data_IF_043130314690
#
_entry.id   IF_043130314690
#
_cell.length_a   1.000
_cell.length_b   1.000
_cell.length_c   1.000
_cell.angle_alpha   90.00
_cell.angle_beta   90.00
_cell.angle_gamma   90.00
#
_symmetry.space_group_name_H-M   'P 1'
#
loop_
_entity.id
_entity.type
_entity.pdbx_description
1 polymer ?
#
# COMPACT_ATOMS: atom_id res chain seq x y z
N UNK A 1 -23.17 5.30 -24.37
CA UNK A 1 -23.06 5.60 -22.71
C UNK A 1 -24.02 5.02 -21.72
N UNK A 2 -24.27 4.47 -21.29
CA UNK A 2 -25.78 4.72 -20.32
C UNK A 2 -25.97 5.76 -19.49
N UNK A 3 -26.54 6.70 -19.39
CA UNK A 3 -26.65 7.59 -18.76
C UNK A 3 -26.28 7.69 -17.40
N UNK A 4 -26.27 6.70 -16.89
CA UNK A 4 -25.61 6.28 -15.10
C UNK A 4 -24.09 6.14 -15.51
N UNK A 5 -23.75 5.80 -16.57
CA UNK A 5 -21.85 5.59 -16.26
C UNK A 5 -21.60 7.19 -16.26
N UNK A 6 -22.40 8.32 -17.50
CA UNK A 6 -21.97 9.38 -17.70
C UNK A 6 -21.92 10.50 -16.32
N UNK A 7 -23.20 9.98 -15.32
CA UNK A 7 -23.10 10.90 -13.98
C UNK A 7 -22.50 10.93 -13.50
N UNK A 8 -21.61 9.18 -13.21
CA UNK A 8 -20.50 8.43 -12.59
C UNK A 8 -19.78 9.57 -12.68
N UNK A 9 -19.28 9.69 -13.99
CA UNK A 9 -18.11 9.90 -14.88
C UNK A 9 -17.50 11.65 -14.41
N UNK A 10 -19.13 12.53 -14.51
CA UNK A 10 -18.57 13.83 -14.27
C UNK A 10 -18.71 14.04 -12.52
N UNK A 11 -19.24 12.74 -11.31
CA UNK A 11 -18.93 12.97 -10.55
C UNK A 11 -17.57 13.05 -10.25
N UNK A 12 -16.56 11.87 -10.32
CA UNK A 12 -15.58 11.61 -10.52
C UNK A 12 -14.34 12.12 -10.79
N UNK A 13 -14.68 13.27 -12.15
CA UNK A 13 -13.75 13.86 -12.32
C UNK A 13 -14.10 15.31 -11.78
N UNK A 14 -15.05 15.52 -10.91
CA UNK A 14 -14.90 16.50 -10.08
C UNK A 14 -14.67 16.05 -8.52
N UNK A 15 -15.12 15.02 -8.11
CA UNK A 15 -14.22 14.64 -6.78
C UNK A 15 -12.65 14.02 -7.07
N UNK A 16 -11.96 14.08 -7.82
CA UNK A 16 -10.85 13.40 -8.03
C UNK A 16 -9.49 14.53 -8.47
N UNK A 17 -10.47 15.93 -8.43
CA UNK A 17 -9.38 17.37 -8.30
C UNK A 17 -8.61 17.62 -7.53
N UNK A 18 -8.70 16.97 -6.38
CA UNK A 18 -7.83 17.03 -4.95
C UNK A 18 -6.34 16.31 -5.45
N UNK A 19 -6.50 15.03 -6.28
CA UNK A 19 -5.32 14.57 -6.60
C UNK A 19 -4.18 15.49 -6.83
N UNK A 20 -4.75 15.98 -8.04
CA UNK A 20 -3.83 16.70 -8.66
C UNK A 20 -3.01 17.77 -8.04
N UNK A 21 -4.10 18.11 -7.12
CA UNK A 21 -3.60 19.57 -6.41
C UNK A 21 -2.14 18.99 -4.85
N UNK A 22 -2.71 17.53 -4.99
CA UNK A 22 -2.06 16.78 -3.62
C UNK A 22 -0.28 16.41 -4.41
N UNK A 23 -0.47 15.70 -5.94
CA UNK A 23 0.38 15.61 -6.42
C UNK A 23 1.67 16.77 -6.45
N UNK A 24 0.87 17.90 -7.31
CA UNK A 24 1.42 19.19 -7.01
C UNK A 24 2.47 19.20 -5.80
N UNK A 25 1.65 19.72 -4.72
CA UNK A 25 2.02 19.98 -3.28
C UNK A 25 3.31 18.99 -2.86
N UNK A 26 2.89 17.73 -2.74
CA UNK A 26 3.89 16.79 -2.83
C UNK A 26 5.40 16.95 -3.97
N UNK A 27 5.28 17.13 -4.99
CA UNK A 27 6.34 17.49 -5.53
C UNK A 27 7.18 18.48 -5.53
N UNK A 28 6.61 19.54 -4.50
CA UNK A 28 7.44 20.51 -3.86
C UNK A 28 8.25 20.09 -2.67
N UNK A 29 8.03 19.00 -1.94
CA UNK A 29 8.89 17.99 -1.32
C UNK A 29 9.68 17.30 -1.61
N UNK A 30 9.20 16.28 -2.70
CA UNK A 30 9.72 15.31 -3.44
C UNK A 30 10.54 15.28 -4.57
N UNK A 31 11.32 14.89 -5.15
CA UNK A 31 11.84 14.71 -6.15
C UNK A 31 11.49 13.50 -7.03
N UNK A 32 10.95 13.66 -7.70
CA UNK A 32 10.70 12.20 -8.44
C UNK A 32 9.13 11.19 -7.97
N UNK A 33 9.86 9.73 -7.85
CA UNK A 33 8.57 9.36 -7.10
C UNK A 33 6.93 8.81 -7.20
N UNK A 34 6.73 9.82 -8.33
CA UNK A 34 4.93 9.95 -8.89
C UNK A 34 4.70 8.39 -8.64
N UNK A 35 5.12 7.08 -8.92
CA UNK A 35 4.47 6.03 -8.95
C UNK A 35 4.26 5.62 -7.43
N UNK A 36 5.06 5.95 -6.57
CA UNK A 36 5.23 5.77 -5.02
C UNK A 36 3.54 6.21 -4.46
N UNK A 37 3.71 7.91 -4.42
CA UNK A 37 2.92 8.71 -4.51
C UNK A 37 1.55 8.27 -4.86
N UNK A 38 1.03 7.81 -6.19
CA UNK A 38 0.16 7.36 -6.07
C UNK A 38 -0.59 5.96 -6.00
N UNK A 39 0.99 4.96 -5.79
CA UNK A 39 0.23 3.90 -5.16
C UNK A 39 -0.16 3.91 -3.49
N UNK A 40 0.21 5.05 -3.04
CA UNK A 40 -0.25 5.69 -1.72
C UNK A 40 -1.60 5.61 -1.44
N UNK A 41 -1.80 6.94 -2.47
CA UNK A 41 -3.03 7.19 -2.60
C UNK A 41 -4.01 6.09 -3.31
N UNK A 42 -3.48 5.01 -3.83
CA UNK A 42 -4.25 4.06 -3.86
C UNK A 42 -4.81 3.64 -2.68
N UNK A 43 -3.60 3.28 -1.82
CA UNK A 43 -4.03 2.41 -0.30
C UNK A 43 -5.16 3.11 0.54
N UNK A 44 -4.54 4.32 0.60
CA UNK A 44 -5.44 5.55 1.47
C UNK A 44 -7.23 5.37 0.61
N UNK A 45 -7.26 5.71 -0.64
CA UNK A 45 -8.97 5.49 -1.21
C UNK A 45 -9.38 4.07 -0.88
N UNK A 46 -8.81 2.87 -0.95
CA UNK A 46 -9.35 1.89 -0.63
C UNK A 46 -9.22 1.02 0.46
N UNK A 47 -8.68 1.66 1.65
CA UNK A 47 -8.63 1.33 3.03
C UNK A 47 -7.96 0.22 2.90
N UNK A 48 -6.71 -0.05 2.10
CA UNK A 48 -5.82 -0.78 2.30
C UNK A 48 -4.59 -0.45 2.31
N UNK A 49 -3.46 -1.65 3.23
CA UNK A 49 -2.14 -1.05 3.32
C UNK A 49 -1.16 -1.34 2.43
N UNK A 50 0.48 -0.57 2.55
CA UNK A 50 1.32 -1.35 1.85
C UNK A 50 2.38 -1.74 2.23
N UNK A 51 3.44 -2.47 1.14
CA UNK A 51 4.65 -2.90 1.76
C UNK A 51 5.45 -2.28 0.91
N UNK A 52 6.61 -1.75 1.62
CA UNK A 52 7.30 -0.59 0.31
C UNK A 52 8.58 -1.99 0.48
N UNK A 53 8.84 -2.27 -0.34
CA UNK A 53 10.54 -3.37 -0.44
C UNK A 53 11.09 -2.20 -1.52
N UNK A 54 12.78 -1.89 -0.85
CA UNK A 54 13.70 -1.03 -1.25
C UNK A 54 14.99 -0.56 -0.48
N UNK A 55 15.92 -0.47 -0.84
CA UNK A 55 17.04 -0.07 0.10
C UNK A 55 16.71 1.07 0.47
N UNK A 56 17.76 1.31 1.76
CA UNK A 56 17.68 2.56 2.66
C UNK A 56 18.38 3.66 1.89
N UNK A 57 17.57 5.31 2.18
CA UNK A 57 18.10 6.14 1.78
C UNK A 57 17.20 6.44 0.54
N UNK A 58 16.59 5.90 -0.20
CA UNK A 58 15.07 6.17 -0.94
C UNK A 58 13.75 6.86 -0.28
N UNK A 59 14.26 7.53 0.47
CA UNK A 59 13.06 8.77 0.94
C UNK A 59 11.81 8.23 1.14
N UNK A 60 11.37 7.08 1.70
CA UNK A 60 10.11 6.48 1.81
C UNK A 60 9.37 7.55 3.07
N UNK A 61 10.83 7.50 4.46
CA UNK A 61 10.09 8.07 5.35
C UNK A 61 9.88 9.54 4.62
N UNK A 62 10.46 10.10 4.06
CA UNK A 62 9.74 11.80 3.50
C UNK A 62 8.43 11.42 2.99
N UNK A 63 8.20 10.31 2.28
CA UNK A 63 7.10 10.11 1.30
C UNK A 63 6.03 10.44 1.90
N UNK A 64 5.92 9.70 3.33
CA UNK A 64 4.99 9.10 4.01
C UNK A 64 4.33 10.61 4.78
N UNK A 65 5.31 11.26 5.54
CA UNK A 65 5.33 12.10 6.17
C UNK A 65 4.85 13.70 5.20
N UNK A 66 5.10 13.56 4.10
CA UNK A 66 4.42 14.85 3.40
C UNK A 66 3.47 14.24 2.92
N UNK A 67 2.90 13.19 2.43
CA UNK A 67 1.55 12.98 2.27
C UNK A 67 0.66 13.29 3.63
N UNK A 68 0.92 12.74 4.94
CA UNK A 68 0.29 12.99 6.11
C UNK A 68 -0.01 14.76 6.15
N UNK A 69 1.50 15.26 5.83
CA UNK A 69 1.29 16.82 6.25
C UNK A 69 0.35 17.08 4.98
N UNK A 70 0.26 16.97 3.30
CA UNK A 70 -0.15 17.58 2.30
C UNK A 70 -1.73 17.16 2.91
N UNK A 71 -2.39 16.30 3.59
CA UNK A 71 -3.87 15.68 4.12
C UNK A 71 -4.26 15.91 5.12
N UNK A 72 -3.55 16.37 5.89
CA UNK A 72 -3.80 16.63 7.27
C UNK A 72 -4.24 15.86 8.25
N UNK A 73 -2.79 14.64 8.16
CA UNK A 73 -3.19 13.32 8.63
C UNK A 73 -2.01 13.46 10.02
N UNK A 74 -2.43 12.57 10.70
CA UNK A 74 -2.16 12.38 11.75
C UNK A 74 -0.89 11.50 11.58
N UNK A 75 0.61 11.36 11.64
CA UNK A 75 2.03 10.31 11.15
C UNK A 75 2.61 10.19 12.67
N UNK A 76 2.96 8.90 12.56
CA UNK A 76 3.53 8.10 13.60
C UNK A 76 4.83 7.34 12.85
N UNK A 77 6.02 7.41 13.03
CA UNK A 77 6.76 6.16 12.61
C UNK A 77 7.10 5.39 14.06
N UNK A 78 7.37 4.03 13.49
CA UNK A 78 8.01 3.13 14.87
C UNK A 78 8.92 2.59 13.85
N UNK A 79 10.14 2.38 14.66
CA UNK A 79 11.08 1.68 13.94
C UNK A 79 11.30 0.15 14.39
N UNK A 80 11.13 -0.87 13.94
CA UNK A 80 10.91 -2.13 14.24
C UNK A 80 12.08 -2.93 14.48
N UNK A 81 12.41 -3.26 16.13
CA UNK A 81 13.78 -3.94 16.43
C UNK A 81 13.55 -4.83 16.77
N UNK A 82 14.51 -5.72 17.06
CA UNK A 82 14.62 -7.08 17.73
C UNK A 82 13.67 -6.92 19.37
N UNK A 83 14.36 -5.91 20.20
CA UNK A 83 13.34 -6.05 21.57
C UNK A 83 12.02 -5.28 21.53
N UNK A 84 11.58 -5.00 20.13
CA UNK A 84 10.18 -4.02 20.67
C UNK A 84 9.18 -4.94 20.68
N UNK A 85 8.35 -4.72 21.66
CA UNK A 85 7.14 -5.77 22.31
C UNK A 85 5.85 -5.03 21.82
N UNK A 86 4.88 -5.99 21.56
CA UNK A 86 3.57 -5.32 21.60
C UNK A 86 3.05 -4.17 21.89
N UNK A 87 3.25 -4.00 23.23
CA UNK A 87 2.87 -2.55 24.03
C UNK A 87 3.70 -1.65 23.91
N UNK A 88 4.56 -1.34 23.16
CA UNK A 88 5.01 -0.76 22.64
C UNK A 88 4.56 0.38 21.33
N UNK A 89 4.20 -0.54 20.59
CA UNK A 89 3.24 -0.19 18.79
C UNK A 89 1.85 0.02 19.77
N UNK A 90 1.12 -1.18 20.25
CA UNK A 90 -0.68 -0.81 20.47
C UNK A 90 -0.76 -0.14 21.72
N UNK A 91 0.01 0.21 22.84
CA UNK A 91 -0.10 0.80 24.45
C UNK A 91 -0.44 -0.68 25.20
N UNK A 92 -0.57 0.50 26.30
CA UNK A 92 -0.72 -0.66 27.96
C UNK A 92 -1.43 0.08 29.01
N UNK A 93 -1.65 -0.57 29.49
CA UNK A 93 -2.50 0.19 31.46
C UNK A 93 -1.51 0.47 32.09
N UNK A 94 -1.00 1.74 32.47
CA UNK A 94 -0.50 2.47 33.36
C UNK A 94 -1.48 2.21 34.37
N UNK A 95 -0.35 1.82 35.80
CA UNK A 95 -1.03 2.29 37.41
C UNK A 95 -0.28 3.62 37.45
N UNK A 96 -1.68 4.22 37.91
CA UNK A 96 -1.62 5.38 39.14
C UNK A 96 -1.83 5.25 40.30
N UNK A 97 -0.58 5.20 41.12
CA UNK A 97 -0.43 4.87 42.82
C UNK A 97 -1.20 6.39 42.97
N UNK A 98 -1.47 7.50 43.19
CA UNK A 98 -2.43 8.55 43.65
C UNK A 98 -3.78 8.11 43.63
N UNK A 99 -4.04 7.30 42.23
CA UNK A 99 -5.34 7.15 42.19
C UNK A 99 -5.89 5.93 42.64
N UNK A 100 -4.99 5.65 42.68
CA UNK A 100 -5.02 3.81 42.75
C UNK A 100 -5.83 3.12 41.62
N UNK A 101 -5.65 3.28 40.30
CA UNK A 101 -6.47 3.43 39.03
C UNK A 101 -5.61 3.03 37.93
N UNK A 102 -6.29 2.34 36.82
CA UNK A 102 -5.11 2.04 35.74
C UNK A 102 -5.60 3.41 34.60
N UNK A 103 -4.81 3.14 34.07
CA UNK A 103 -4.95 4.35 32.83
C UNK A 103 -4.65 3.68 31.63
N UNK A 104 -5.31 4.23 30.89
CA UNK A 104 -4.90 3.22 29.18
C UNK A 104 -3.99 4.43 28.34
N UNK A 105 -2.64 4.18 28.80
CA UNK A 105 -1.62 4.61 27.43
C UNK A 105 -1.70 4.22 25.95
N UNK A 106 -2.50 4.94 25.33
CA UNK A 106 -2.51 4.70 23.73
C UNK A 106 -1.02 4.49 23.13
N UNK A 107 -0.94 3.51 22.32
CA UNK A 107 0.59 3.83 21.49
C UNK A 107 0.67 4.45 20.23
N UNK A 108 1.35 4.30 19.37
CA UNK A 108 1.70 4.88 18.12
C UNK A 108 0.88 4.35 17.45
N UNK A 109 0.29 3.37 17.12
CA UNK A 109 -0.54 2.28 16.00
C UNK A 109 -1.64 3.54 16.16
N UNK A 110 -1.81 4.64 17.34
CA UNK A 110 -3.26 5.10 17.16
C UNK A 110 -3.54 6.57 16.33
N UNK A 111 -2.37 6.15 15.35
CA UNK A 111 -2.51 7.82 14.41
C UNK A 111 -3.32 7.39 13.23
N UNK A 112 -3.38 7.82 12.21
CA UNK A 112 -3.90 7.97 10.73
C UNK A 112 -3.30 7.29 9.77
N UNK A 113 -1.89 7.97 9.67
CA UNK A 113 -0.94 7.08 8.95
C UNK A 113 0.43 6.99 9.89
N UNK A 114 0.61 5.22 9.89
CA UNK A 114 1.66 4.68 10.64
C UNK A 114 2.68 4.35 9.48
N UNK A 115 3.78 4.57 9.88
CA UNK A 115 5.19 3.82 8.99
C UNK A 115 5.95 3.02 9.72
N UNK A 116 5.72 1.51 9.55
CA UNK A 116 6.07 0.39 10.17
C UNK A 116 7.65 -0.18 9.65
N UNK A 117 8.73 0.89 9.98
CA UNK A 117 9.99 1.19 9.36
C UNK A 117 10.96 -0.08 9.85
N UNK A 118 11.32 -1.44 9.14
CA UNK A 118 11.88 -2.24 8.80
C UNK A 118 11.40 -3.65 9.74
N UNK A 119 9.54 -4.09 9.24
CA UNK A 119 8.81 -4.86 10.23
C UNK A 119 9.72 -5.77 10.29
N UNK A 120 10.69 -6.32 9.28
CA UNK A 120 10.77 -7.75 9.19
C UNK A 120 12.52 -8.08 10.64
N UNK A 121 12.88 -6.94 11.24
CA UNK A 121 13.62 -6.73 12.42
C UNK A 121 13.06 -7.19 13.86
N UNK A 122 11.26 -7.00 14.10
CA UNK A 122 11.21 -7.42 14.99
C UNK A 122 10.21 -8.46 14.79
N UNK A 123 10.41 -9.07 16.74
CA UNK A 123 9.65 -10.68 16.74
C UNK A 123 8.02 -10.59 16.33
N UNK A 124 8.03 -12.27 15.87
CA UNK A 124 6.92 -12.34 15.28
C UNK A 124 5.79 -12.22 16.18
N UNK A 125 5.50 -11.51 17.21
CA UNK A 125 4.40 -11.73 18.06
C UNK A 125 4.24 -9.56 17.77
N UNK A 126 5.27 -9.16 17.56
CA UNK A 126 5.10 -7.76 16.92
C UNK A 126 4.02 -7.26 16.02
N UNK A 127 4.97 -8.04 14.88
CA UNK A 127 4.37 -8.06 13.87
C UNK A 127 3.00 -8.30 13.57
N UNK A 128 2.54 -9.53 14.43
CA UNK A 128 1.12 -10.59 14.26
C UNK A 128 0.17 -9.00 14.54
N UNK A 129 0.62 -8.79 16.01
CA UNK A 129 -0.16 -7.22 16.44
C UNK A 129 -0.34 -6.38 15.37
N UNK A 130 0.62 -5.85 15.04
CA UNK A 130 0.44 -4.76 13.81
C UNK A 130 -0.67 -5.47 12.58
N UNK A 131 -0.09 -6.63 11.96
CA UNK A 131 -1.30 -6.96 11.68
C UNK A 131 -2.46 -7.31 11.75
N UNK A 132 -2.86 -7.80 13.24
CA UNK A 132 -4.03 -7.87 13.12
C UNK A 132 -4.65 -6.68 13.75
N UNK A 133 -4.66 -5.47 13.83
CA UNK A 133 -5.05 -3.87 13.97
C UNK A 133 -4.94 -3.91 12.55
N UNK A 134 -3.89 -3.52 11.59
CA UNK A 134 -4.68 -3.46 10.41
C UNK A 134 -5.64 -4.17 9.55
N UNK A 135 -6.31 -5.60 10.28
CA UNK A 135 -7.11 -5.89 9.44
C UNK A 135 -8.54 -5.59 10.30
N UNK A 136 -8.35 -5.83 11.52
CA UNK A 136 -9.79 -5.47 12.72
C UNK A 136 -10.28 -3.67 13.08
N UNK A 137 -9.07 -2.87 12.38
CA UNK A 137 -8.97 -1.69 12.22
C UNK A 137 -9.56 -1.15 13.82
N UNK A 138 -8.93 -1.78 14.98
CA UNK A 138 -9.36 -1.85 16.29
C UNK A 138 -8.09 -2.91 16.67
N UNK A 139 -7.82 -1.89 17.94
CA UNK A 139 -6.86 -2.64 19.08
C UNK A 139 -7.38 -3.26 20.27
N UNK A 140 -7.14 -4.01 21.66
CA UNK A 140 -7.30 -4.53 22.61
C UNK A 140 -5.87 -4.35 23.61
N UNK A 141 -6.73 -3.19 24.37
CA UNK A 141 -5.39 -3.21 25.51
C UNK A 141 -6.23 -3.29 26.78
N UNK A 142 -5.77 -4.55 27.86
CA UNK A 142 -6.43 -4.91 28.90
C UNK A 142 -7.43 -5.09 28.52
N UNK A 143 -8.91 -4.88 29.27
CA UNK A 143 -10.39 -5.50 28.88
C UNK A 143 -11.14 -4.24 27.95
N UNK A 144 -10.36 -3.27 27.39
CA UNK A 144 -11.01 -2.70 26.45
C UNK A 144 -10.45 -2.46 25.15
N UNK A 145 -11.81 -2.49 24.04
CA UNK A 145 -11.33 -2.18 22.54
C UNK A 145 -11.34 -1.14 22.09
N UNK A 146 -10.70 -0.73 21.60
CA UNK A 146 -10.06 1.02 21.27
C UNK A 146 -10.49 0.84 19.73
N UNK A 147 -11.23 1.56 18.90
CA UNK A 147 -10.85 1.68 17.42
C UNK A 147 -9.78 2.72 16.80
N UNK A 148 -8.97 2.56 15.87
CA UNK A 148 -7.74 2.91 15.38
C UNK A 148 -8.80 4.21 14.48
N UNK A 149 -7.68 5.22 14.11
CA UNK A 149 -8.66 6.65 13.17
C UNK A 149 -8.84 6.11 11.99
N UNK A 150 -9.99 6.84 11.47
CA UNK A 150 -10.37 6.64 9.81
C UNK A 150 -10.04 7.84 9.14
N UNK A 151 -9.32 8.03 8.18
CA UNK A 151 -8.56 7.02 7.41
C UNK A 151 -7.50 6.44 8.32
N UNK A 152 -7.37 4.64 8.29
CA UNK A 152 -5.99 4.26 9.05
C UNK A 152 -5.12 4.02 7.42
N UNK A 153 -4.22 3.97 7.75
CA UNK A 153 -3.17 3.40 6.46
C UNK A 153 -1.65 3.25 6.85
N UNK A 154 -1.55 2.01 7.11
CA UNK A 154 -0.11 1.28 7.57
C UNK A 154 0.61 1.34 6.22
N UNK A 155 1.84 1.79 6.57
CA UNK A 155 3.08 1.48 5.70
C UNK A 155 4.37 0.45 6.01
N UNK A 156 4.55 -0.59 5.94
CA UNK A 156 5.33 -1.35 6.33
C UNK A 156 6.65 -1.48 5.53
N UNK A 157 7.86 -1.17 6.04
CA UNK A 157 8.99 -1.19 5.23
C UNK A 157 9.71 -2.36 5.31
N UNK A 158 10.39 -3.34 4.41
CA UNK A 158 11.41 -4.43 4.19
C UNK A 158 12.67 -3.91 3.72
N UNK A 159 13.74 -3.76 4.19
CA UNK A 159 15.43 -3.92 3.92
C UNK A 159 15.21 -5.18 3.13
N UNK A 160 15.96 -5.72 1.93
CA UNK A 160 16.13 -6.92 0.99
C UNK A 160 17.19 -7.41 0.94
N UNK A 161 18.54 -6.10 1.58
CA UNK A 161 19.76 -6.62 1.52
C UNK A 161 20.17 -7.23 2.99
N UNK A 162 19.35 -6.95 4.38
CA UNK A 162 20.13 -7.58 5.61
C UNK A 162 18.78 -8.65 6.22
N UNK A 163 19.49 -9.35 5.47
CA UNK A 163 19.08 -10.86 5.97
C UNK A 163 19.46 -11.36 7.37
N UNK A 164 20.75 -10.50 8.00
CA UNK A 164 21.13 -11.32 9.58
C UNK A 164 20.34 -10.25 10.58
N UNK A 165 19.49 -11.49 11.58
CA UNK A 165 19.01 -11.14 12.85
C UNK A 165 17.58 -10.25 12.41
N UNK A 166 16.95 -10.87 10.88
CA UNK A 166 15.63 -10.44 10.50
C UNK A 166 14.39 -12.15 10.69
N UNK A 167 13.16 -12.14 11.00
CA UNK A 167 12.46 -12.30 11.20
C UNK A 167 11.17 -12.69 9.75
N UNK A 168 11.36 -12.99 8.77
CA UNK A 168 10.56 -12.94 7.45
C UNK A 168 9.36 -13.34 8.01
N UNK A 169 8.22 -12.51 7.35
CA UNK A 169 6.84 -12.57 7.07
C UNK A 169 6.15 -13.60 6.91
N UNK A 170 5.45 -14.29 7.32
CA UNK A 170 4.67 -15.50 6.45
C UNK A 170 4.18 -14.98 5.10
N UNK A 171 4.12 -15.53 4.67
CA UNK A 171 3.29 -15.33 3.14
C UNK A 171 2.42 -15.15 3.29
N UNK A 172 1.30 -15.49 4.45
CA UNK A 172 -0.32 -15.74 4.89
C UNK A 172 -0.41 -14.19 5.48
N UNK A 173 0.74 -13.82 5.83
CA UNK A 173 0.82 -12.12 6.75
C UNK A 173 0.76 -11.41 5.59
N UNK A 174 1.90 -11.49 4.68
CA UNK A 174 2.27 -10.65 3.43
C UNK A 174 0.75 -10.19 2.55
N UNK A 175 0.00 -11.06 2.44
CA UNK A 175 -1.32 -11.24 1.67
C UNK A 175 -1.83 -10.19 2.34
N UNK A 176 -1.95 -9.69 3.67
CA UNK A 176 -2.69 -9.00 4.07
C UNK A 176 -2.39 -7.60 3.62
N UNK A 177 -1.05 -7.42 3.21
CA UNK A 177 -1.32 -5.79 2.35
C UNK A 177 -1.68 -5.87 1.40
N UNK A 178 -2.28 -4.60 0.39
CA UNK A 178 -2.99 -4.53 -0.80
C UNK A 178 -2.21 -4.75 -1.87
N UNK A 179 -1.08 -3.74 -1.77
CA UNK A 179 0.01 -3.54 -2.30
C UNK A 179 1.42 -3.75 -2.12
N UNK A 180 2.35 -4.56 -2.80
CA UNK A 180 3.56 -4.60 -2.61
C UNK A 180 4.91 -3.83 -3.48
N UNK A 181 5.01 -2.63 -3.11
CA UNK A 181 5.95 -1.55 -4.23
C UNK A 181 7.57 -2.14 -4.14
N UNK A 182 8.23 -2.10 -5.10
CA UNK A 182 9.86 -1.80 -5.13
C UNK A 182 9.50 -0.75 -5.39
N UNK A 183 10.68 0.43 -4.33
CA UNK A 183 11.07 1.73 -4.49
C UNK A 183 12.57 1.44 -5.18
N UNK A 184 12.49 1.97 -6.18
CA UNK A 184 14.09 2.22 -6.99
C UNK A 184 14.60 3.35 -6.94
N UNK A 185 16.20 3.08 -7.50
CA UNK A 185 16.69 4.33 -7.38
C UNK A 185 16.05 5.79 -8.28
N UNK A 186 16.57 6.79 -7.74
CA UNK A 186 16.42 7.78 -8.73
C UNK A 186 17.13 7.74 -9.84
N UNK A 187 16.81 8.51 -11.24
CA UNK A 187 17.35 8.90 -12.34
C UNK A 187 18.50 9.42 -12.04
N UNK A 188 19.25 9.53 -12.65
CA UNK A 188 20.66 10.74 -12.66
C UNK A 188 19.88 12.10 -12.88
N UNK A 189 18.86 12.45 -13.35
CA UNK A 189 18.20 13.53 -13.06
C UNK A 189 17.48 13.97 -12.44
N UNK A 190 17.08 12.87 -11.65
CA UNK A 190 16.32 12.96 -10.44
C UNK A 190 17.23 13.39 -9.22
N UNK A 191 18.45 12.75 -8.94
CA UNK A 191 19.53 12.83 -8.29
C UNK A 191 19.71 14.20 -8.35
N UNK A 192 20.23 14.32 -9.85
CA UNK A 192 20.74 15.86 -9.79
C UNK A 192 19.92 17.30 -9.17
N UNK A 193 18.43 16.83 -9.32
CA UNK A 193 17.00 18.08 -8.87
C UNK A 193 17.24 17.40 -6.98
N UNK A 194 17.44 16.22 -6.59
CA UNK A 194 17.55 15.90 -5.30
C UNK A 194 18.98 17.22 -4.84
N UNK A 195 20.01 16.78 -5.18
CA UNK A 195 20.72 17.54 -4.56
C UNK A 195 20.97 19.44 -4.45
N UNK A 196 20.01 19.38 -5.82
CA UNK A 196 20.17 21.20 -6.16
C UNK A 196 19.41 21.30 -4.99
N UNK A 197 18.21 20.49 -4.90
CA UNK A 197 17.08 21.03 -3.64
C UNK A 197 17.23 20.91 -2.41
N UNK A 198 18.49 19.69 -2.01
CA UNK A 198 18.42 18.95 -0.75
C UNK A 198 19.85 19.57 -0.34
N UNK A 199 20.66 19.76 -0.82
CA UNK A 199 22.37 20.05 -0.35
C UNK A 199 22.58 21.20 0.64
N UNK A 200 21.41 21.47 1.02
CA UNK A 200 21.83 22.71 1.69
C UNK A 200 21.53 22.50 3.72
N UNK A 201 21.82 23.09 4.61
CA UNK A 201 21.45 23.15 6.21
C UNK A 201 20.71 23.48 6.61
N UNK A 202 19.28 24.29 5.55
CA UNK A 202 18.56 24.93 5.36
C UNK A 202 17.34 24.12 5.74
N UNK A 203 16.78 24.47 6.87
CA UNK A 203 15.40 23.34 7.24
C UNK A 203 14.57 23.55 5.62
N UNK A 204 14.15 22.51 5.28
CA UNK A 204 13.44 22.38 3.70
C UNK A 204 11.77 22.51 4.48
N UNK A 205 11.37 23.26 3.35
CA UNK A 205 9.55 23.65 4.12
C UNK A 205 9.02 22.20 3.85
N UNK A 206 7.98 22.22 5.08
CA UNK A 206 7.01 21.45 5.04
C UNK A 206 6.35 21.20 3.87
N UNK A 207 5.36 20.32 3.21
CA UNK A 207 4.01 20.23 2.46
C UNK A 207 3.12 20.93 3.42
N UNK A 208 2.48 22.16 2.31
CA UNK A 208 1.41 22.34 2.92
C UNK A 208 -0.28 21.87 2.43
N UNK A 209 -0.66 21.94 3.97
CA UNK A 209 -1.98 20.98 4.01
C UNK A 209 -3.30 21.66 2.39
N UNK A 210 -3.25 20.68 1.49
CA UNK A 210 -3.95 20.83 0.48
C UNK A 210 -5.51 19.95 0.65
N UNK A 211 -5.66 19.00 1.45
CA UNK A 211 -6.70 18.23 1.24
C UNK A 211 -7.24 18.24 3.28
N UNK A 212 -8.20 17.84 3.21
CA UNK A 212 -8.06 16.94 4.55
C UNK A 212 -8.44 15.45 4.24
N UNK A 213 -8.62 14.76 6.09
CA UNK A 213 -8.85 13.49 5.92
C UNK A 213 -10.23 13.07 5.47
N UNK A 214 -11.28 14.03 6.02
CA UNK A 214 -12.71 14.27 5.22
C UNK A 214 -12.62 14.02 3.65
N UNK A 215 -11.61 14.53 3.35
CA UNK A 215 -11.82 14.79 1.44
C UNK A 215 -11.44 13.42 1.46
N UNK A 216 -10.78 12.58 1.47
CA UNK A 216 -10.09 11.36 1.22
C UNK A 216 -11.14 10.14 2.04
N UNK A 217 -12.08 10.16 2.63
CA UNK A 217 -13.30 9.27 3.17
C UNK A 217 -14.12 10.16 2.26
N UNK A 218 -14.47 11.10 1.91
CA UNK A 218 -15.42 11.50 0.66
C UNK A 218 -15.42 10.88 -0.48
N UNK A 219 -14.00 10.37 -0.86
CA UNK A 219 -13.64 10.28 -2.18
C UNK A 219 -13.60 8.57 -2.43
N UNK A 220 -13.32 7.96 -0.98
CA UNK A 220 -13.86 6.75 -0.95
C UNK A 220 -15.13 6.08 -1.63
N UNK A 221 -16.10 6.85 -1.22
CA UNK A 221 -17.30 6.74 -1.66
C UNK A 221 -17.87 7.13 -3.11
N UNK A 222 -16.63 7.72 -3.65
CA UNK A 222 -17.07 7.82 -5.07
C UNK A 222 -15.96 6.44 -5.44
N UNK A 223 -15.33 6.37 -5.27
CA UNK A 223 -13.96 5.28 -5.87
C UNK A 223 -15.24 3.83 -5.65
N UNK A 224 -15.74 3.58 -4.67
CA UNK A 224 -16.82 2.60 -4.73
C UNK A 224 -17.73 2.30 -6.12
N UNK A 225 -17.92 3.97 -6.49
CA UNK A 225 -19.01 3.74 -7.26
C UNK A 225 -18.63 3.67 -9.17
N UNK A 226 -17.15 3.79 -9.30
CA UNK A 226 -16.82 3.53 -10.10
C UNK A 226 -16.59 2.61 -11.20
N UNK A 227 -17.51 2.13 -12.37
CA UNK A 227 -18.44 1.32 -12.79
C UNK A 227 -16.86 0.37 -13.09
N UNK A 228 -17.39 -0.86 -13.27
CA UNK A 228 -16.66 -2.24 -13.74
C UNK A 228 -17.19 -3.19 -14.65
N UNK A 229 -16.81 -3.04 -16.10
CA UNK A 229 -17.97 -3.89 -16.98
C UNK A 229 -17.30 -5.17 -16.76
N UNK A 230 -18.61 -6.24 -16.79
CA UNK A 230 -18.21 -7.69 -16.79
C UNK A 230 -17.31 -8.54 -17.21
N UNK A 231 -16.98 -8.19 -18.50
CA UNK A 231 -15.63 -7.96 -19.16
C UNK A 231 -14.86 -7.94 -18.63
N UNK A 232 -14.51 -6.50 -17.58
CA UNK A 232 -13.36 -6.23 -17.15
C UNK A 232 -13.32 -7.11 -15.89
N UNK A 233 -14.36 -7.33 -15.51
CA UNK A 233 -14.16 -8.26 -14.08
C UNK A 233 -13.74 -9.60 -14.36
N UNK A 234 -14.60 -10.34 -15.50
CA UNK A 234 -13.79 -11.74 -16.01
C UNK A 234 -12.29 -11.51 -16.16
N UNK A 235 -11.82 -10.88 -17.04
CA UNK A 235 -10.53 -9.91 -17.25
C UNK A 235 -9.67 -10.37 -15.61
N UNK A 236 -10.01 -9.81 -14.71
CA UNK A 236 -9.41 -9.49 -13.60
C UNK A 236 -9.31 -11.06 -12.91
N UNK A 237 -10.52 -11.90 -13.18
CA UNK A 237 -10.86 -12.88 -12.85
C UNK A 237 -9.64 -13.92 -13.43
N UNK A 238 -9.24 -13.59 -14.68
CA UNK A 238 -9.21 -14.73 -15.55
C UNK A 238 -7.02 -14.53 -15.16
N UNK A 239 -6.81 -12.56 -14.96
CA UNK A 239 -5.39 -13.05 -14.61
C UNK A 239 -5.08 -13.60 -13.52
N UNK A 240 -6.14 -13.51 -12.41
CA UNK A 240 -5.98 -14.35 -10.86
C UNK A 240 -5.89 -15.53 -11.00
N UNK A 241 -6.80 -16.43 -12.19
CA UNK A 241 -6.65 -17.77 -12.21
C UNK A 241 -5.74 -18.64 -12.98
N UNK A 242 -5.21 -17.80 -14.28
CA UNK A 242 -3.99 -17.56 -14.79
C UNK A 242 -2.41 -17.79 -13.62
N UNK A 243 -2.27 -17.54 -12.84
CA UNK A 243 -1.34 -17.63 -11.63
C UNK A 243 -1.58 -18.61 -11.08
N UNK A 244 -2.77 -19.52 -10.82
CA UNK A 244 -3.02 -21.23 -10.39
C UNK A 244 -3.18 -22.01 -11.56
N UNK A 245 -3.74 -21.83 -12.65
CA UNK A 245 -3.82 -22.94 -13.35
C UNK A 245 -3.48 -22.19 -14.72
N UNK A 246 -2.09 -21.86 -15.00
CA UNK A 246 -1.78 -21.57 -16.54
C UNK A 246 -2.45 -22.10 -17.46
N UNK A 247 -1.87 -23.67 -17.72
CA UNK A 247 -2.07 -24.54 -18.86
C UNK A 247 -3.53 -23.92 -19.39
N UNK A 248 -4.71 -23.61 -18.30
CA UNK A 248 -5.47 -23.16 -18.95
C UNK A 248 -5.52 -21.76 -20.03
N UNK A 249 -4.59 -21.13 -19.82
CA UNK A 249 -4.41 -20.21 -21.39
C UNK A 249 -2.90 -19.81 -21.65
N UNK A 250 -2.80 -21.39 -21.93
CA UNK A 250 -1.79 -21.71 -22.68
C UNK A 250 -0.49 -21.29 -22.73
N UNK A 251 -0.28 -20.69 -21.15
CA UNK A 251 1.36 -20.10 -20.62
C UNK A 251 1.78 -21.45 -19.87
N UNK A 252 2.70 -21.51 -20.42
CA UNK A 252 3.93 -22.27 -19.84
C UNK A 252 4.65 -22.01 -18.36
N UNK A 253 3.67 -22.12 -17.33
CA UNK A 253 4.40 -21.89 -16.23
C UNK A 253 4.17 -22.52 -14.83
N UNK A 254 3.76 -23.55 -15.33
CA UNK A 254 3.18 -24.70 -14.43
C UNK A 254 4.32 -24.62 -13.34
N UNK A 255 5.54 -25.17 -13.91
CA UNK A 255 6.34 -25.71 -13.34
C UNK A 255 7.57 -24.62 -12.33
N UNK A 256 6.98 -22.95 -12.86
CA UNK A 256 7.60 -22.06 -11.92
C UNK A 256 6.58 -21.67 -10.97
N UNK A 257 5.88 -21.68 -10.90
CA UNK A 257 4.60 -21.35 -9.62
C UNK A 257 4.66 -21.94 -9.14
N UNK A 258 4.83 -22.01 -7.67
CA UNK A 258 4.36 -22.94 -6.58
C UNK A 258 2.99 -22.96 -5.58
N UNK A 259 2.99 -21.60 -5.77
CA UNK A 259 1.59 -21.35 -5.40
C UNK A 259 1.13 -19.75 -5.46
N UNK A 260 -0.23 -19.75 -6.35
CA UNK A 260 -0.90 -19.10 -7.17
C UNK A 260 -1.60 -17.65 -6.65
N UNK A 261 -1.95 -16.71 -6.99
CA UNK A 261 -2.21 -15.66 -5.63
C UNK A 261 -4.15 -16.22 -5.39
N UNK A 262 -4.18 -15.74 -4.23
CA UNK A 262 -5.49 -16.01 -3.60
C UNK A 262 -7.10 -15.44 -4.26
N UNK A 263 -7.94 -15.86 -3.84
CA UNK A 263 -9.13 -14.77 -4.02
C UNK A 263 -8.88 -13.19 -3.94
N UNK A 264 -8.37 -13.15 -2.45
CA UNK A 264 -8.22 -11.70 -1.72
C UNK A 264 -7.17 -11.11 -3.37
N UNK A 265 -6.81 -11.55 -3.78
CA UNK A 265 -5.75 -10.87 -5.02
C UNK A 265 -7.21 -10.63 -6.24
N UNK A 266 -8.32 -11.05 -6.07
CA UNK A 266 -9.11 -10.71 -7.19
C UNK A 266 -9.88 -9.21 -6.36
N UNK A 267 -10.39 -9.42 -4.94
CA UNK A 267 -10.82 -8.27 -4.59
C UNK A 267 -9.61 -6.97 -4.81
N UNK A 268 -8.85 -7.09 -4.09
CA UNK A 268 -7.55 -6.20 -3.66
C UNK A 268 -7.56 -5.33 -5.52
N UNK A 269 -7.17 -6.69 -6.12
CA UNK A 269 -6.74 -6.22 -7.74
C UNK A 269 -8.24 -4.79 -8.52
N UNK A 270 -9.30 -5.67 -8.10
CA UNK A 270 -10.79 -4.29 -9.26
C UNK A 270 -10.48 -3.62 -7.69
N UNK A 271 -10.43 -3.33 -6.27
CA UNK A 271 -10.27 -2.25 -6.20
C UNK A 271 -8.88 -1.34 -5.89
N UNK A 272 -8.07 -1.31 -6.32
CA UNK A 272 -7.19 -0.71 -6.89
C UNK A 272 -7.12 -0.23 -7.94
N UNK A 273 -7.82 -1.05 -9.14
CA UNK A 273 -7.66 -0.56 -10.64
C UNK A 273 -9.10 0.55 -10.22
N UNK A 274 -10.06 0.38 -9.79
CA UNK A 274 -11.06 1.43 -9.57
C UNK A 274 -10.49 2.78 -8.95
N UNK A 275 -9.42 2.51 -7.55
CA UNK A 275 -8.84 3.86 -7.32
C UNK A 275 -7.87 4.42 -8.42
N UNK A 276 -7.38 3.66 -9.34
CA UNK A 276 -6.28 3.99 -9.75
C UNK A 276 -7.23 4.92 -11.15
N UNK A 277 -8.53 4.12 -11.76
CA UNK A 277 -9.28 4.87 -12.97
C UNK A 277 -9.96 6.31 -11.76
N UNK A 278 -10.09 6.28 -11.08
CA UNK A 278 -10.36 7.40 -10.38
C UNK A 278 -9.65 8.51 -10.26
N UNK A 279 -8.22 8.69 -9.89
CA UNK A 279 -6.93 9.01 -9.83
C UNK A 279 -7.04 9.77 -11.13
N UNK A 280 -7.30 9.04 -12.19
CA UNK A 280 -7.18 9.46 -13.74
C UNK A 280 -8.19 10.38 -13.87
N UNK A 281 -9.31 10.62 -12.98
CA UNK A 281 -10.37 11.13 -13.67
C UNK A 281 -11.62 10.40 -14.19
N UNK A 282 -11.53 9.02 -14.06
CA UNK A 282 -12.21 8.12 -14.99
C UNK A 282 -13.51 7.81 -14.01
N UNK A 283 -15.00 7.52 -14.34
CA UNK A 283 -15.97 6.71 -13.58
C UNK A 283 -16.24 5.65 -14.08
N UNK A 284 -15.22 4.70 -14.24
CA UNK A 284 -15.07 3.41 -15.33
C UNK A 284 -13.51 3.03 -15.14
N UNK A 285 -13.74 1.44 -14.81
CA UNK A 285 -11.95 0.97 -15.11
C UNK A 285 -12.14 0.30 -16.46
N UNK A 286 -10.44 0.26 -16.93
CA UNK A 286 -10.44 -0.06 -18.25
C UNK A 286 -9.24 -1.38 -17.57
N UNK A 287 -8.85 -2.49 -19.05
CA UNK A 287 -8.35 -2.85 -18.56
C UNK A 287 -6.50 -2.37 -18.82
N UNK A 288 -6.45 -1.43 -18.70
CA UNK A 288 -4.99 -0.91 -18.69
C UNK A 288 -4.73 -0.48 -17.54
N UNK A 289 -6.03 -0.07 -16.75
CA UNK A 289 -5.94 -0.04 -14.91
C UNK A 289 -6.08 -0.75 -14.41
N UNK A 290 -6.30 -2.21 -14.58
CA UNK A 290 -5.98 -3.38 -13.91
C UNK A 290 -4.54 -4.01 -14.68
N UNK A 291 -3.87 -3.86 -15.60
CA UNK A 291 -2.49 -3.77 -16.06
C UNK A 291 -1.31 -3.09 -15.09
N UNK A 292 -1.58 -1.65 -15.13
CA UNK A 292 -0.57 -0.46 -14.24
C UNK A 292 -0.99 -1.49 -12.47
N UNK A 293 -2.01 -2.29 -12.38
CA UNK A 293 -2.15 -1.97 -10.82
C UNK A 293 -1.45 -3.59 -10.44
N UNK A 294 -1.19 -4.80 -11.82
CA UNK A 294 -1.39 -6.00 -11.07
C UNK A 294 -0.12 -6.63 -10.72
N UNK A 295 1.28 -5.87 -11.49
CA UNK A 295 2.21 -6.62 -11.03
C UNK A 295 2.61 -6.28 -9.10
N UNK A 296 2.24 -4.98 -8.25
CA UNK A 296 2.07 -4.48 -7.21
C UNK A 296 0.70 -4.82 -6.42
N UNK A 297 -0.36 -5.50 -6.82
CA UNK A 297 -1.09 -6.37 -6.16
C UNK A 297 -0.79 -7.93 -6.37
N UNK A 298 -0.03 -8.44 -7.09
CA UNK A 298 0.39 -10.07 -7.35
C UNK A 298 1.93 -9.99 -7.17
N UNK A 299 2.34 -9.59 -6.97
CA UNK A 299 3.86 -9.97 -7.00
C UNK A 299 4.17 -10.88 -5.82
N UNK A 300 3.36 -10.34 -4.31
CA UNK A 300 3.34 -10.57 -3.07
C UNK A 300 2.82 -12.10 -2.86
N UNK A 301 1.90 -12.05 -3.77
CA UNK A 301 0.87 -13.67 -4.08
C UNK A 301 0.61 -14.49 -4.40
N UNK A 302 1.81 -14.35 -5.58
CA UNK A 302 2.59 -15.23 -6.59
C UNK A 302 3.55 -16.40 -6.13
N UNK A 303 3.73 -17.16 -5.85
CA UNK A 303 5.24 -17.79 -4.87
C UNK A 303 5.97 -18.56 -5.54
N UNK A 304 7.00 -18.53 -6.21
CA UNK A 304 7.99 -19.17 -7.10
C UNK A 304 8.26 -20.26 -6.67
N UNK A 305 8.55 -21.30 -7.12
CA UNK A 305 8.67 -22.28 -7.38
C UNK A 305 10.81 -22.64 -7.17
N UNK A 306 11.47 -23.47 -6.81
CA UNK A 306 12.50 -23.45 -6.81
C UNK A 306 13.49 -23.85 -8.31
N UNK A 307 12.57 -24.39 -9.17
CA UNK A 307 12.84 -24.37 -10.75
C UNK A 307 13.11 -22.92 -10.80
N UNK A 308 11.90 -22.21 -10.76
CA UNK A 308 11.86 -21.15 -11.08
C UNK A 308 12.93 -20.00 -10.80
N UNK A 309 13.43 -20.71 -9.14
CA UNK A 309 14.48 -20.03 -8.41
C UNK A 309 15.91 -19.68 -9.14
N UNK A 310 16.44 -21.02 -9.55
CA UNK A 310 17.04 -21.55 -10.65
C UNK A 310 17.42 -20.84 -12.35
N UNK A 311 16.47 -21.08 -12.55
CA UNK A 311 16.12 -19.88 -13.81
C UNK A 311 15.95 -18.53 -13.40
N UNK A 312 16.72 -17.79 -12.40
CA UNK A 312 16.67 -16.24 -12.43
C UNK A 312 15.09 -16.16 -12.60
N UNK A 313 13.80 -16.47 -12.69
CA UNK A 313 12.43 -15.90 -13.03
C UNK A 313 11.50 -15.54 -11.28
N UNK A 314 11.68 -14.22 -11.29
CA UNK A 314 11.20 -13.85 -10.33
C UNK A 314 9.26 -13.62 -10.40
N UNK A 315 8.80 -13.32 -9.40
CA UNK A 315 7.21 -13.27 -9.14
C UNK A 315 6.85 -12.30 -10.29
N UNK A 316 7.49 -10.97 -10.33
CA UNK A 316 7.51 -9.09 -11.36
C UNK A 316 7.80 -10.43 -12.61
N UNK A 317 8.68 -11.36 -13.00
CA UNK A 317 8.53 -11.88 -14.38
C UNK A 317 7.03 -12.26 -14.68
N UNK A 318 6.77 -13.52 -13.97
CA UNK A 318 6.00 -14.25 -13.94
C UNK A 318 4.05 -13.75 -13.52
N UNK A 319 4.44 -12.22 -13.31
CA UNK A 319 3.10 -11.63 -13.69
C UNK A 319 3.17 -10.99 -14.45
N UNK A 320 4.38 -10.64 -15.28
CA UNK A 320 4.40 -9.95 -16.88
C UNK A 320 3.74 -11.09 -17.92
N UNK A 321 4.06 -12.19 -17.65
CA UNK A 321 3.67 -13.09 -18.64
C UNK A 321 2.37 -13.65 -18.58
N UNK A 322 1.94 -13.32 -17.74
CA UNK A 322 0.29 -13.67 -17.37
C UNK A 322 -0.58 -12.47 -17.70
N UNK A 323 -0.15 -11.12 -17.59
CA UNK A 323 -0.61 -10.28 -18.55
C UNK A 323 -0.53 -10.09 -19.74
N UNK A 324 0.83 -10.62 -20.41
CA UNK A 324 0.73 -10.64 -21.69
C UNK A 324 0.03 -12.08 -22.34
N UNK A 325 -0.22 -12.79 -21.74
CA UNK A 325 -1.04 -13.95 -22.10
C UNK A 325 -2.29 -14.12 -22.10
N UNK A 326 -3.17 -13.07 -21.13
CA UNK A 326 -4.45 -13.29 -20.68
C UNK A 326 -4.90 -12.54 -21.59
N UNK A 327 -6.08 -12.94 -22.91
CA UNK A 327 -6.95 -12.59 -23.47
C UNK A 327 -7.70 -10.86 -23.02
N UNK A 328 -7.21 -9.66 -23.32
CA UNK A 328 -7.80 -8.36 -23.22
C UNK A 328 -9.21 -8.38 -23.73
N UNK A 329 -10.04 -7.97 -22.96
CA UNK A 329 -11.19 -8.08 -23.56
C UNK A 329 -12.01 -7.04 -24.61
#
# INVERSE_FOLDING_TARGET
MDAGITAINERVREGSGFAVRLREEIATVIVGQRALVDRLLIGLLTNGHVLLEGVPGLAKTLAVKTLAQAIQASFRRVQFTPDLLPADLIGTLVYNPREGSFTTKRGPIFAQLVLADEINRAPAKVQSALLEAMQEHQVTIGDETHPLPDPFLVLATQNPIEQEGTYPLPEAQVDRFMLKLRVEYPSREEERQILDRMATTANHRPATPVVTTADIIAARALVDQVYVDDKVRDYIVSIVFATREPKTFSLDLGPLVEYGASPRATLCLTLAARAHAFLQGRGYVTPQDVKAIAPDVLRHRVIVSYEAEAEEVDADEIVRRVLDGVPVP
#
